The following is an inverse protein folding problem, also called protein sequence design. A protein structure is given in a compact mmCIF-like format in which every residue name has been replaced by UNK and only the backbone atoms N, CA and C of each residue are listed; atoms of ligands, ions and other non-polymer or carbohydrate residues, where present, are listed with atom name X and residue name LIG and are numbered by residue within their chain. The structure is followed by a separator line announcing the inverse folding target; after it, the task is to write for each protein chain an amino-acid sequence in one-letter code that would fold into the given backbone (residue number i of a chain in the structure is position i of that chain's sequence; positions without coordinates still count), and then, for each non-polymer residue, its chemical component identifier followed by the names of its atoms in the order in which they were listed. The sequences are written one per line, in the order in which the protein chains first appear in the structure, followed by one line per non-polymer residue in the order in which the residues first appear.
data_IF_075779404572
#
_entry.id   IF_075779404572
#
_cell.length_a   1.000
_cell.length_b   1.000
_cell.length_c   1.000
_cell.angle_alpha   90.00
_cell.angle_beta   90.00
_cell.angle_gamma   90.00
#
_symmetry.space_group_name_H-M   'P 1'
#
loop_
_entity.id
_entity.type
_entity.pdbx_description
1 polymer ?
#
# COMPACT_ATOMS: atom_id res chain seq x y z
N UNK A 1 -21.81 -1.18 9.12
CA UNK A 1 -20.61 -0.15 8.87
C UNK A 1 -19.68 -0.19 7.58
N UNK A 2 -19.67 -1.34 6.91
CA UNK A 2 -18.81 -1.78 5.80
C UNK A 2 -19.38 -1.54 4.68
N UNK A 3 -20.57 -1.48 4.12
CA UNK A 3 -21.61 -0.52 3.23
C UNK A 3 -21.38 0.47 3.38
N UNK A 4 -21.36 1.27 4.38
CA UNK A 4 -20.97 2.84 4.00
C UNK A 4 -19.69 3.05 3.74
N UNK A 5 -18.60 2.57 4.42
CA UNK A 5 -16.98 2.63 4.07
C UNK A 5 -16.89 2.28 2.26
N UNK A 6 -17.81 1.02 1.99
CA UNK A 6 -17.64 0.58 0.81
C UNK A 6 -18.19 1.70 -0.20
N UNK A 7 -19.53 2.42 0.12
CA UNK A 7 -20.19 3.17 -0.66
C UNK A 7 -19.16 4.84 -0.53
N UNK A 8 -19.01 5.16 0.25
CA UNK A 8 -17.58 6.02 0.45
C UNK A 8 -16.28 6.00 -0.62
N UNK A 9 -15.97 4.71 -0.42
CA UNK A 9 -14.44 4.57 -1.04
C UNK A 9 -15.75 4.62 -2.60
N UNK A 10 -16.06 4.24 -3.19
CA UNK A 10 -16.76 4.10 -4.63
C UNK A 10 -16.95 5.64 -4.89
N UNK A 11 -17.67 6.26 -4.14
CA UNK A 11 -17.90 7.66 -4.47
C UNK A 11 -16.79 8.85 -4.26
N UNK A 12 -15.69 8.36 -3.33
CA UNK A 12 -14.01 9.15 -3.31
C UNK A 12 -13.31 8.85 -4.52
N UNK A 13 -13.75 7.67 -5.14
CA UNK A 13 -13.25 6.82 -6.26
C UNK A 13 -13.62 7.87 -7.43
N UNK A 14 -15.11 7.98 -7.69
CA UNK A 14 -15.93 8.36 -8.99
C UNK A 14 -15.93 10.30 -9.44
N UNK A 15 -16.12 10.41 -7.97
CA UNK A 15 -16.18 12.20 -7.85
C UNK A 15 -15.36 13.05 -7.03
N UNK A 16 -13.92 12.43 -6.71
CA UNK A 16 -13.13 12.41 -6.08
C UNK A 16 -13.97 13.12 -4.18
N UNK A 17 -12.90 13.14 -3.42
CA UNK A 17 -13.26 13.72 -2.18
C UNK A 17 -14.13 14.58 -1.55
N UNK A 18 -14.13 15.86 -2.37
CA UNK A 18 -14.57 17.02 -2.42
C UNK A 18 -15.97 17.12 -2.86
N UNK A 19 -15.96 16.00 -3.86
CA UNK A 19 -17.33 15.84 -4.85
C UNK A 19 -18.51 15.09 -3.72
N UNK A 20 -17.69 14.17 -3.43
CA UNK A 20 -18.41 13.13 -2.31
C UNK A 20 -18.92 13.32 -1.58
N UNK A 21 -20.94 13.31 -1.42
CA UNK A 21 -21.71 14.15 -0.15
C UNK A 21 -22.08 13.24 1.14
N UNK A 22 -21.97 13.20 1.60
CA UNK A 22 -22.95 12.36 2.85
C UNK A 22 -24.08 11.80 2.67
N UNK A 23 -25.09 12.57 1.68
CA UNK A 23 -26.27 12.34 1.33
C UNK A 23 -26.45 11.49 0.26
N UNK A 24 -25.41 11.79 -0.55
CA UNK A 24 -24.44 10.17 -1.82
C UNK A 24 -24.31 9.33 -1.46
N UNK A 25 -23.49 9.49 -0.36
CA UNK A 25 -23.08 8.02 0.24
C UNK A 25 -23.98 7.00 0.67
N UNK A 26 -24.88 7.85 1.97
CA UNK A 26 -25.91 7.26 2.66
C UNK A 26 -27.16 6.32 1.53
N UNK A 27 -27.23 6.82 0.40
CA UNK A 27 -28.15 7.04 -0.69
C UNK A 27 -27.04 5.53 -1.02
N UNK A 28 -26.13 5.82 -1.99
CA UNK A 28 -25.25 4.29 -2.21
C UNK A 28 -25.21 3.29 -1.33
N UNK A 29 -25.19 3.33 -0.14
CA UNK A 29 -25.07 2.35 0.91
C UNK A 29 -26.31 1.86 1.24
N UNK A 30 -27.40 2.46 0.65
CA UNK A 30 -28.94 1.91 1.03
C UNK A 30 -29.05 2.26 2.30
N UNK A 31 -28.95 2.94 3.12
CA UNK A 31 -29.45 3.76 4.24
C UNK A 31 -29.73 4.91 4.67
N UNK A 32 -30.07 5.34 5.69
CA UNK A 32 -30.74 6.35 5.67
C UNK A 32 -29.58 7.36 7.04
N UNK A 33 -29.77 8.62 6.29
CA UNK A 33 -28.96 9.77 6.81
C UNK A 33 -28.64 9.83 8.07
N UNK A 34 -29.63 9.57 8.82
CA UNK A 34 -29.63 9.54 10.07
C UNK A 34 -28.71 8.45 10.70
N UNK A 35 -28.52 7.00 10.06
CA UNK A 35 -27.63 5.79 10.10
C UNK A 35 -26.71 6.25 9.64
N UNK A 36 -26.35 7.12 8.66
CA UNK A 36 -24.85 7.50 8.71
C UNK A 36 -23.90 8.40 9.87
N UNK A 37 -25.11 9.18 10.04
CA UNK A 37 -24.62 10.21 11.19
C UNK A 37 -24.16 9.40 12.61
N UNK A 38 -25.05 9.01 12.34
CA UNK A 38 -24.92 7.78 13.67
C UNK A 38 -23.35 7.36 14.58
N UNK A 39 -22.88 7.00 12.59
CA UNK A 39 -21.42 6.27 12.91
C UNK A 39 -20.17 7.09 12.36
N UNK A 40 -20.94 7.92 11.57
CA UNK A 40 -19.95 9.22 11.31
C UNK A 40 -20.42 10.19 11.00
N UNK A 41 -19.92 11.27 12.22
CA UNK A 41 -20.28 12.84 12.37
C UNK A 41 -20.18 13.04 10.94
N UNK A 42 -19.13 13.57 10.14
CA UNK A 42 -18.94 14.13 9.19
C UNK A 42 -18.07 13.26 8.03
N UNK A 43 -17.55 13.97 6.44
CA UNK A 43 -16.95 13.33 5.59
C UNK A 43 -15.78 13.31 6.22
N UNK A 44 -15.17 13.53 6.75
CA UNK A 44 -13.74 13.05 7.30
C UNK A 44 -13.48 12.35 8.38
N UNK A 45 -14.48 12.01 9.43
CA UNK A 45 -14.56 11.13 10.11
C UNK A 45 -14.60 9.25 9.20
N UNK A 46 -15.27 9.30 7.97
CA UNK A 46 -15.62 8.56 7.17
C UNK A 46 -14.11 8.25 6.07
N UNK A 47 -13.53 9.42 5.74
CA UNK A 47 -12.43 8.88 4.94
C UNK A 47 -11.34 8.66 5.98
N UNK A 48 -11.35 8.94 7.61
CA UNK A 48 -10.51 8.45 8.66
C UNK A 48 -10.63 6.83 8.96
N UNK A 49 -11.75 6.34 8.88
CA UNK A 49 -12.32 5.05 9.11
C UNK A 49 -12.07 4.16 7.98
N UNK A 50 -12.03 4.46 6.63
CA UNK A 50 -11.43 4.22 5.07
C UNK A 50 -9.88 3.85 5.45
N UNK A 51 -9.15 4.69 5.29
CA UNK A 51 -7.62 4.78 6.33
C UNK A 51 -6.95 4.05 7.16
N UNK A 52 -7.70 3.71 8.38
CA UNK A 52 -7.70 2.70 9.05
C UNK A 52 -7.95 1.36 8.66
N UNK A 53 -9.08 1.50 7.97
CA UNK A 53 -9.67 -0.14 7.32
C UNK A 53 -8.24 -0.40 5.96
N UNK A 54 -7.81 0.27 5.36
CA UNK A 54 -6.85 0.67 4.31
C UNK A 54 -5.21 -0.16 5.23
N UNK A 55 -5.20 0.41 6.51
CA UNK A 55 -3.97 0.04 7.08
C UNK A 55 -3.60 -1.14 7.51
N UNK A 56 -5.24 -1.75 8.20
CA UNK A 56 -5.60 -2.97 8.65
C UNK A 56 -5.19 -4.11 7.63
N UNK A 57 -5.82 -3.56 5.89
CA UNK A 57 -5.65 -4.68 5.16
C UNK A 57 -4.03 -4.92 4.76
N UNK A 58 -2.68 -3.88 4.71
CA UNK A 58 -2.21 -3.61 4.63
C UNK A 58 -0.59 -4.18 5.67
N UNK A 59 -1.22 -3.78 6.62
CA UNK A 59 -0.73 -4.82 7.74
C UNK A 59 -0.64 -6.34 7.71
N UNK A 60 -2.26 -6.89 7.74
CA UNK A 60 -2.36 -7.96 7.31
C UNK A 60 -1.85 -8.67 5.96
N UNK A 61 -1.80 -7.61 5.05
CA UNK A 61 -0.91 -8.38 3.88
C UNK A 61 0.70 -8.51 3.91
N UNK A 62 1.18 -7.36 4.96
CA UNK A 62 2.51 -7.66 6.07
C UNK A 62 3.10 -8.90 5.83
N UNK A 63 2.13 -9.49 7.34
CA UNK A 63 2.13 -10.73 8.14
C UNK A 63 2.14 -11.84 6.97
N UNK A 64 1.35 -11.85 5.85
CA UNK A 64 0.52 -13.14 5.27
C UNK A 64 2.17 -12.79 3.99
N UNK A 65 2.95 -12.11 3.81
CA UNK A 65 4.01 -12.33 2.76
C UNK A 65 5.04 -12.10 3.64
N UNK A 66 5.69 -11.88 4.44
CA UNK A 66 6.72 -11.86 5.54
C UNK A 66 6.98 -13.22 6.48
N UNK A 67 6.70 -14.01 5.83
CA UNK A 67 7.04 -15.48 6.41
C UNK A 67 7.98 -15.82 6.77
N UNK A 68 8.64 -16.72 7.51
CA UNK A 68 9.95 -17.46 7.99
C UNK A 68 10.67 -17.86 6.60
N UNK A 69 9.91 -18.55 5.89
CA UNK A 69 10.31 -18.83 4.49
C UNK A 69 11.11 -18.70 3.27
N UNK A 70 10.50 -16.88 3.39
CA UNK A 70 11.06 -16.18 2.54
C UNK A 70 12.51 -16.05 1.79
N UNK A 71 13.20 -16.00 2.79
CA UNK A 71 14.44 -15.87 3.12
C UNK A 71 15.10 -16.84 2.18
N UNK A 72 14.14 -18.22 1.81
CA UNK A 72 14.95 -20.08 1.01
C UNK A 72 14.71 -19.58 -0.14
N UNK A 73 13.74 -18.60 -1.09
CA UNK A 73 12.71 -18.37 -2.25
C UNK A 73 14.17 -17.82 -3.04
N UNK A 74 14.39 -17.94 -4.19
CA UNK A 74 15.22 -17.82 -5.22
C UNK A 74 14.37 -15.85 -5.43
N UNK A 75 15.52 -15.06 -5.32
CA UNK A 75 15.18 -13.76 -5.76
C UNK A 75 14.17 -13.56 -6.90
N UNK A 76 14.01 -13.71 -8.08
CA UNK A 76 12.51 -13.09 -8.57
C UNK A 76 11.10 -13.76 -8.16
N UNK A 77 10.99 -14.70 -7.50
CA UNK A 77 10.20 -15.63 -6.53
C UNK A 77 9.92 -14.40 -5.53
N UNK A 78 10.84 -14.33 -4.85
CA UNK A 78 10.62 -13.67 -3.52
C UNK A 78 9.87 -12.05 -3.90
N UNK A 79 10.75 -11.64 -4.98
CA UNK A 79 10.12 -10.04 -5.59
C UNK A 79 8.56 -10.85 -6.25
N UNK A 80 7.89 -11.10 -6.67
CA UNK A 80 7.14 -11.69 -6.95
C UNK A 80 6.25 -11.68 -5.68
N UNK A 81 6.74 -12.87 -4.83
CA UNK A 81 5.73 -12.82 -3.46
C UNK A 81 5.78 -11.64 -2.85
N UNK A 82 5.97 -10.71 -2.72
CA UNK A 82 6.47 -9.03 -2.12
C UNK A 82 5.84 -7.98 -2.49
N UNK A 83 5.57 -8.34 -4.28
CA UNK A 83 5.00 -7.40 -4.95
C UNK A 83 3.52 -7.35 -5.19
N UNK A 84 3.20 -8.48 -6.26
CA UNK A 84 2.18 -8.76 -6.31
C UNK A 84 1.02 -8.41 -5.64
N UNK A 85 1.28 -9.38 -4.36
CA UNK A 85 -0.47 -8.79 -3.45
C UNK A 85 -0.76 -7.48 -3.28
N UNK A 86 0.41 -5.97 -3.40
CA UNK A 86 0.31 -5.02 -3.29
C UNK A 86 -0.02 -4.46 -4.39
N UNK A 87 0.25 -4.92 -5.87
CA UNK A 87 -0.12 -4.51 -6.89
C UNK A 87 -1.83 -4.92 -7.01
N UNK A 88 -1.84 -6.07 -6.59
CA UNK A 88 -3.37 -6.50 -6.58
C UNK A 88 -4.39 -5.42 -5.57
N UNK A 89 -3.54 -5.57 -4.34
CA UNK A 89 -4.56 -4.33 -3.22
C UNK A 89 -4.53 -3.10 -3.56
N UNK A 90 -4.14 -2.58 -4.57
CA UNK A 90 -3.81 -1.11 -4.71
C UNK A 90 -4.52 -0.77 -6.19
N UNK A 91 -4.78 -2.04 -7.17
CA UNK A 91 -5.99 -2.66 -8.25
C UNK A 91 -7.10 -2.42 -7.89
N UNK A 92 -7.34 -2.78 -7.08
CA UNK A 92 -8.82 -3.17 -6.47
C UNK A 92 -9.63 -2.01 -5.90
N UNK A 93 -8.92 -0.79 -5.33
CA UNK A 93 -9.29 0.63 -4.94
C UNK A 93 -8.12 2.06 -5.46
N UNK A 94 -8.32 2.44 -6.46
CA UNK A 94 -7.51 2.91 -7.10
C UNK A 94 -7.55 4.46 -6.93
N UNK A 95 -8.42 5.10 -6.36
CA UNK A 95 -8.81 6.16 -5.69
C UNK A 95 -8.21 6.50 -4.16
N UNK A 96 -8.24 5.02 -3.68
CA UNK A 96 -7.42 5.23 -2.19
C UNK A 96 -5.92 5.29 -2.27
N UNK A 97 -5.59 4.86 -2.81
CA UNK A 97 -4.21 5.25 -2.78
C UNK A 97 -3.68 6.93 -3.64
N UNK A 98 -4.42 7.79 -3.80
CA UNK A 98 -4.62 9.07 -4.21
C UNK A 98 -5.15 9.92 -3.14
N UNK A 99 -5.90 9.31 -2.66
CA UNK A 99 -6.55 10.28 -0.85
C UNK A 99 -5.54 10.11 0.13
N UNK A 100 -4.83 8.64 0.37
CA UNK A 100 -4.05 8.71 1.34
C UNK A 100 -2.84 9.61 1.21
N UNK A 101 -2.10 9.72 -0.20
CA UNK A 101 -1.22 10.77 -0.69
C UNK A 101 -1.20 12.13 -0.63
N UNK A 102 -3.01 12.56 -1.02
CA UNK A 102 -2.93 13.65 -0.88
C UNK A 102 -2.86 14.78 0.76
N UNK A 103 -2.98 16.07 0.49
CA UNK A 103 -2.47 17.01 1.57
C UNK A 103 -3.41 17.07 2.25
N UNK A 104 -4.89 16.02 2.34
CA UNK A 104 -6.01 16.59 3.68
C UNK A 104 -6.01 15.38 4.55
N UNK A 105 -4.95 14.15 4.55
CA UNK A 105 -5.04 13.53 5.90
C UNK A 105 -4.62 13.94 6.96
N UNK A 106 -5.40 13.82 7.95
CA UNK A 106 -5.42 14.06 9.22
C UNK A 106 -3.65 13.39 9.85
N UNK A 107 -3.52 14.13 10.63
CA UNK A 107 -1.93 13.79 11.34
C UNK A 107 -2.04 12.48 12.07
N UNK A 108 -3.07 11.88 12.29
CA UNK A 108 -3.31 10.64 13.23
C UNK A 108 -3.31 9.65 12.10
N UNK A 109 -3.45 10.14 10.44
CA UNK A 109 -3.30 8.84 9.54
C UNK A 109 -1.97 9.41 9.11
N UNK A 110 -1.58 10.05 8.82
CA UNK A 110 0.07 10.40 8.52
C UNK A 110 1.11 9.77 9.47
N UNK A 111 0.87 9.92 10.76
CA UNK A 111 1.54 8.80 11.52
C UNK A 111 1.75 7.28 11.52
N UNK A 112 0.47 7.20 11.34
CA UNK A 112 0.03 5.77 11.26
C UNK A 112 0.70 4.74 9.90
N UNK A 113 0.26 5.77 8.93
CA UNK A 113 0.89 5.48 7.93
C UNK A 113 2.83 5.72 7.95
N UNK A 114 3.46 6.52 8.99
CA UNK A 114 4.27 6.59 8.93
C UNK A 114 4.99 5.65 9.68
N UNK A 115 4.30 5.01 10.67
CA UNK A 115 5.21 3.60 11.80
C UNK A 115 4.66 2.78 10.51
N UNK A 116 3.82 2.26 9.66
CA UNK A 116 3.48 1.07 8.84
C UNK A 116 4.97 1.37 7.80
N UNK A 117 5.27 1.78 7.51
CA UNK A 117 6.13 2.57 6.55
C UNK A 117 7.39 2.19 7.14
N UNK A 118 7.78 2.69 8.56
CA UNK A 118 9.11 2.03 9.30
C UNK A 118 9.36 0.73 9.44
N UNK A 119 8.03 0.09 9.88
CA UNK A 119 7.52 -1.59 10.08
C UNK A 119 8.37 -2.13 8.89
N UNK A 120 7.68 -1.85 7.74
CA UNK A 120 7.76 -2.35 6.05
C UNK A 120 9.72 -2.49 6.46
N UNK A 121 9.98 -1.53 6.36
CA UNK A 121 11.77 -1.13 6.26
C UNK A 121 12.67 -1.57 7.18
N UNK A 122 11.47 -2.46 8.29
CA UNK A 122 12.88 -2.97 9.55
C UNK A 122 12.62 -3.96 9.59
N UNK A 123 11.74 -4.94 8.53
CA UNK A 123 11.31 -6.38 8.34
C UNK A 123 11.77 -6.44 6.50
N UNK A 124 12.05 -5.69 5.49
CA UNK A 124 12.79 -5.83 4.78
C UNK A 124 14.24 -5.79 4.91
N UNK A 125 14.82 -4.98 5.80
CA UNK A 125 16.23 -4.94 6.24
C UNK A 125 16.76 -6.31 7.11
N UNK A 126 15.38 -6.93 8.19
CA UNK A 126 15.82 -8.07 8.10
C UNK A 126 16.10 -9.22 7.54
N UNK A 127 15.22 -9.40 6.50
CA UNK A 127 15.61 -10.34 5.51
C UNK A 127 16.51 -9.90 4.51
N UNK A 128 17.10 -8.76 3.90
CA UNK A 128 18.18 -8.63 3.43
C UNK A 128 19.17 -9.13 4.15
N UNK A 129 19.78 -8.60 5.50
CA UNK A 129 20.66 -9.53 6.30
C UNK A 129 20.78 -10.64 6.50
N UNK A 130 19.72 -11.48 6.12
CA UNK A 130 19.51 -12.98 5.79
C UNK A 130 20.20 -13.88 4.76
N UNK A 131 19.78 -12.88 3.59
CA UNK A 131 19.64 -13.21 2.37
C UNK A 131 21.67 -12.58 2.26
N UNK A 132 21.98 -11.53 2.72
CA UNK A 132 23.50 -10.89 2.62
C UNK A 132 24.09 -10.85 4.36
N UNK A 133 24.38 -11.99 4.42
CA UNK A 133 25.03 -11.54 5.52
C UNK A 133 26.30 -11.02 6.35
N UNK A 134 27.00 -10.50 5.35
CA UNK A 134 28.18 -9.19 5.26
C UNK A 134 27.69 -7.79 4.71
N UNK A 135 26.08 -7.59 4.89
CA UNK A 135 25.87 -6.44 4.78
C UNK A 135 25.04 -5.53 6.27
N UNK A 136 25.87 -4.70 6.55
CA UNK A 136 26.28 -4.15 8.22
C UNK A 136 24.23 -3.30 8.36
N UNK A 137 24.06 -3.17 9.13
CA UNK A 137 22.92 -2.77 9.49
C UNK A 137 21.94 -1.48 8.83
N UNK A 138 22.58 -0.40 8.87
CA UNK A 138 23.00 0.91 8.32
C UNK A 138 22.75 0.37 6.85
N UNK A 139 23.98 -0.15 5.84
CA UNK A 139 23.35 -0.37 4.32
C UNK A 139 22.16 -1.63 4.61
N UNK A 140 21.78 -2.25 4.97
CA UNK A 140 20.67 -2.79 4.88
C UNK A 140 19.16 -2.51 5.11
N UNK A 141 19.64 -1.21 6.14
CA UNK A 141 18.17 -0.14 5.99
C UNK A 141 18.06 0.83 5.10
N UNK A 142 18.84 1.14 4.65
CA UNK A 142 19.29 2.19 3.08
C UNK A 142 18.28 1.46 1.72
N UNK A 143 18.75 -0.22 1.97
CA UNK A 143 18.51 -0.86 0.83
C UNK A 143 16.86 -1.11 0.77
N UNK A 144 16.39 -1.31 2.12
CA UNK A 144 15.22 -1.26 2.18
C UNK A 144 14.57 -0.36 1.88
N UNK A 145 14.56 0.65 2.24
CA UNK A 145 14.05 1.87 2.30
C UNK A 145 14.07 2.36 0.78
N UNK A 146 14.92 2.32 0.13
CA UNK A 146 15.17 2.01 -1.57
C UNK A 146 14.18 1.69 -2.08
N UNK A 147 14.34 0.18 -1.68
CA UNK A 147 13.18 -0.83 -2.69
C UNK A 147 11.77 -0.41 -2.30
N UNK A 148 11.52 -0.20 -1.12
CA UNK A 148 10.23 0.05 -0.75
C UNK A 148 9.51 1.54 -1.69
N UNK A 149 10.37 2.51 -1.45
CA UNK A 149 10.00 3.55 -2.02
C UNK A 149 9.62 3.36 -3.76
N UNK A 150 10.58 2.66 -4.07
CA UNK A 150 10.57 2.33 -5.73
C UNK A 150 9.06 1.11 -5.50
N UNK A 151 8.79 0.39 -5.11
CA UNK A 151 7.13 -0.32 -5.07
C UNK A 151 6.44 0.95 -4.73
N UNK A 152 6.36 1.68 -3.74
CA UNK A 152 5.69 2.75 -3.22
C UNK A 152 5.05 3.57 -4.66
N UNK A 153 6.14 4.25 -4.98
CA UNK A 153 6.36 4.84 -6.56
C UNK A 153 5.42 4.06 -8.06
N UNK A 154 5.73 2.34 -7.97
CA UNK A 154 5.09 1.97 -8.39
C UNK A 154 3.71 1.94 -8.56
N UNK A 155 3.18 1.58 -7.22
CA UNK A 155 1.91 1.47 -6.67
C UNK A 155 1.06 3.03 -7.27
N UNK A 156 1.41 4.27 -6.74
CA UNK A 156 0.79 5.76 -7.48
C UNK A 156 1.15 5.45 -9.32
N UNK A 157 2.07 4.68 -10.14
CA UNK A 157 2.17 4.32 -11.06
C UNK A 157 1.10 3.70 -12.01
N UNK A 158 0.92 2.73 -11.68
CA UNK A 158 -0.28 1.53 -11.50
C UNK A 158 -1.36 2.36 -11.49
N UNK A 159 -2.01 2.94 -10.08
CA UNK A 159 -2.94 3.43 -9.85
C UNK A 159 -3.72 4.94 -10.78
N UNK A 160 -2.27 5.27 -11.54
CA UNK A 160 -2.38 6.53 -12.74
C UNK A 160 -2.74 5.36 -14.43
N UNK A 161 -2.64 4.67 -14.27
CA UNK A 161 -2.72 3.82 -15.98
C UNK A 161 -3.84 3.23 -16.06
N UNK A 162 -4.57 3.71 -16.94
CA UNK A 162 -5.80 2.90 -16.88
C UNK A 162 -5.77 1.41 -17.97
N UNK A 163 -4.57 1.34 -18.75
CA UNK A 163 -4.58 0.35 -19.50
C UNK A 163 -3.93 -0.93 -18.39
N UNK A 164 -4.61 -2.02 -18.74
CA UNK A 164 -4.25 -3.04 -17.66
C UNK A 164 -2.65 -3.79 -18.58
N UNK A 165 -2.46 -3.68 -20.11
CA UNK A 165 -1.00 -4.26 -20.58
C UNK A 165 0.14 -2.97 -20.29
N UNK A 166 -0.57 -1.94 -20.02
CA UNK A 166 0.53 -1.27 -19.24
C UNK A 166 0.87 -1.10 -17.70
N UNK A 167 -0.17 -1.81 -17.28
CA UNK A 167 0.03 -1.62 -15.80
C UNK A 167 1.28 -2.95 -15.15
N UNK A 168 0.76 -3.90 -16.18
CA UNK A 168 1.79 -4.99 -16.48
C UNK A 168 2.73 -4.91 -16.64
N UNK A 169 3.38 -4.06 -17.72
CA UNK A 169 4.56 -3.50 -17.81
C UNK A 169 5.00 -2.78 -17.20
N UNK A 170 4.61 -2.09 -16.40
CA UNK A 170 5.26 -0.88 -15.23
C UNK A 170 5.89 -1.92 -14.34
N UNK A 171 4.75 -2.76 -14.22
CA UNK A 171 5.26 -4.04 -12.84
C UNK A 171 6.28 -4.87 -12.92
N UNK A 172 6.50 -5.48 -14.52
CA UNK A 172 7.83 -6.30 -14.96
C UNK A 172 8.66 -5.38 -14.89
N UNK A 173 8.74 -4.21 -15.50
CA UNK A 173 9.71 -3.18 -15.21
C UNK A 173 10.42 -2.70 -13.94
N UNK A 174 9.86 -2.64 -13.06
CA UNK A 174 9.94 -2.41 -11.87
C UNK A 174 10.47 -3.52 -11.26
N UNK A 175 9.87 -4.72 -11.25
CA UNK A 175 10.72 -5.86 -10.84
C UNK A 175 12.07 -6.38 -11.37
N UNK A 176 12.29 -6.13 -12.26
CA UNK A 176 13.28 -6.31 -13.13
C UNK A 176 14.92 -5.24 -13.07
N UNK A 177 14.15 -4.17 -12.63
CA UNK A 177 15.08 -3.15 -11.71
C UNK A 177 15.24 -3.61 -10.77
N UNK A 178 14.80 -3.84 -9.81
CA UNK A 178 14.81 -4.18 -8.19
C UNK A 178 15.34 -5.81 -8.11
N UNK A 179 15.25 -6.85 -8.93
CA UNK A 179 15.96 -7.44 -8.80
C UNK A 179 17.61 -7.41 -9.24
N UNK A 180 17.71 -6.77 -10.86
CA UNK A 180 19.18 -6.40 -10.64
C UNK A 180 19.85 -5.51 -9.60
N UNK A 181 18.98 -4.72 -8.82
CA UNK A 181 19.66 -4.23 -7.21
C UNK A 181 19.91 -5.05 -6.87
N UNK A 182 18.94 -5.94 -6.32
CA UNK A 182 19.19 -6.91 -4.88
C UNK A 182 20.37 -7.97 -5.28
N UNK A 183 20.31 -8.02 -6.55
CA UNK A 183 21.29 -9.31 -6.81
C UNK A 183 22.72 -8.44 -6.72
N UNK A 184 23.08 -7.57 -7.40
CA UNK A 184 24.31 -6.53 -6.63
C UNK A 184 24.67 -6.08 -5.57
N UNK A 185 23.44 -6.12 -4.35
CA UNK A 185 23.57 -6.37 -3.42
C UNK A 185 24.10 -7.78 -2.30
N UNK A 186 23.41 -8.88 -2.91
CA UNK A 186 23.71 -9.70 -2.35
C UNK A 186 25.02 -10.38 -2.58
N UNK A 187 25.83 -9.99 -4.03
CA UNK A 187 26.97 -10.76 -4.44
C UNK A 187 27.74 -9.22 -3.76
N UNK A 188 27.85 -8.41 -3.87
CA UNK A 188 28.76 -7.48 -2.90
C UNK A 188 28.28 -7.55 -1.17
N UNK A 189 27.76 -8.44 -0.67
CA UNK A 189 27.95 -8.84 0.73
C UNK A 189 28.59 -9.97 0.84
N UNK A 190 28.69 -11.08 -0.03
CA UNK A 190 29.32 -11.98 -0.13
C UNK A 190 30.75 -11.61 0.23
#
# INVERSE_FOLDING_TARGET
MDRLLDAAARLFADVGYEGATTNAIAEEAGVSIGSLYRYFPDRKALLGALAERHLRKMRGLHDRVFTPDVVYLPLPVLLDRLVDPFVELHTECPAFAHLLLGADTSADIADATCELDAEIVDRLAALFRQLAPGLDAARARLVASVSKSNVKALMSSVASQPDPAGRAALVAETKKMLLAYLQSVVDGGR
#
